data_IF_627382337744
#
_entry.id   IF_627382337744
#
_cell.length_a   1.000
_cell.length_b   1.000
_cell.length_c   1.000
_cell.angle_alpha   90.00
_cell.angle_beta   90.00
_cell.angle_gamma   90.00
#
_symmetry.space_group_name_H-M   'P 1'
#
loop_
_entity.id
_entity.type
_entity.pdbx_description
1 polymer ?
#
# COMPACT_ATOMS: atom_id res chain seq x y z
N UNK A 1 3.52 4.23 64.94
CA UNK A 1 4.80 5.50 64.92
C UNK A 1 4.60 5.77 63.06
N UNK A 2 4.06 6.62 62.85
CA UNK A 2 3.77 7.91 63.08
C UNK A 2 5.35 8.49 61.96
N UNK A 3 5.05 9.25 60.93
CA UNK A 3 3.99 10.17 60.59
C UNK A 3 5.00 11.18 59.19
N UNK A 4 3.98 12.12 58.30
CA UNK A 4 4.51 12.94 57.52
C UNK A 4 4.92 13.02 56.12
N UNK A 5 4.65 13.02 55.05
CA UNK A 5 3.72 14.42 54.99
C UNK A 5 3.57 14.47 53.34
N UNK A 6 2.37 14.69 53.06
CA UNK A 6 1.82 15.49 52.27
C UNK A 6 2.56 16.72 51.21
N UNK A 7 2.07 16.57 49.88
CA UNK A 7 1.49 17.75 49.01
C UNK A 7 2.31 18.91 48.59
N UNK A 8 3.23 18.81 47.54
CA UNK A 8 3.53 19.78 46.74
C UNK A 8 3.27 20.33 45.54
N UNK A 9 1.76 20.42 45.39
CA UNK A 9 0.82 21.30 44.44
C UNK A 9 1.71 22.36 43.93
N UNK A 10 2.27 22.67 43.11
CA UNK A 10 3.24 23.80 42.46
C UNK A 10 1.88 24.86 41.88
N UNK A 11 1.24 25.88 42.75
CA UNK A 11 0.44 26.83 42.99
C UNK A 11 1.30 27.58 41.47
N UNK A 12 0.89 28.02 40.65
CA UNK A 12 1.26 29.19 39.63
C UNK A 12 0.93 30.55 40.02
N UNK A 13 1.90 31.29 40.57
CA UNK A 13 1.68 32.50 40.87
C UNK A 13 1.29 33.23 40.03
N UNK A 14 0.57 33.54 39.40
CA UNK A 14 0.09 34.67 38.31
C UNK A 14 0.15 36.49 38.76
N UNK A 15 1.40 36.88 38.43
CA UNK A 15 1.87 38.32 38.88
C UNK A 15 1.03 38.69 37.67
N UNK A 16 0.06 39.71 37.93
CA UNK A 16 -0.33 40.86 36.65
C UNK A 16 0.46 41.73 36.77
N UNK A 17 0.97 42.47 35.60
CA UNK A 17 1.82 43.21 35.25
C UNK A 17 1.11 43.36 33.75
N UNK A 18 0.64 44.82 33.42
CA UNK A 18 -0.50 45.40 32.56
C UNK A 18 0.67 46.28 31.52
N UNK A 19 0.69 45.64 31.12
CA UNK A 19 1.96 46.83 29.73
C UNK A 19 1.41 46.30 28.23
N UNK A 20 0.63 46.98 27.54
CA UNK A 20 0.50 46.50 25.76
C UNK A 20 1.86 46.64 25.04
N UNK A 21 1.70 45.82 23.73
CA UNK A 21 0.71 45.21 22.31
C UNK A 21 1.29 44.19 21.85
N UNK A 22 0.31 43.26 21.38
CA UNK A 22 0.96 42.21 20.85
C UNK A 22 1.97 41.26 20.85
N UNK A 23 1.22 40.65 20.85
CA UNK A 23 1.77 38.99 20.62
C UNK A 23 0.73 37.99 20.61
N UNK A 24 0.22 37.49 19.39
CA UNK A 24 -0.67 36.39 19.04
C UNK A 24 0.28 35.26 19.59
N UNK A 25 -0.04 34.52 20.81
CA UNK A 25 0.79 33.74 20.77
C UNK A 25 0.12 32.29 20.34
N UNK A 26 0.19 32.21 19.15
CA UNK A 26 -0.05 30.94 18.62
C UNK A 26 -0.16 30.00 19.07
N UNK A 27 -0.41 29.07 20.23
CA UNK A 27 0.15 28.28 20.50
C UNK A 27 0.19 26.83 19.15
N UNK A 28 0.63 27.19 17.91
CA UNK A 28 0.97 26.00 17.19
C UNK A 28 1.60 24.91 17.50
N UNK A 29 0.97 24.33 17.89
CA UNK A 29 1.41 22.46 18.02
C UNK A 29 2.01 22.16 16.86
N UNK A 30 3.35 22.44 16.66
CA UNK A 30 4.31 21.83 15.40
C UNK A 30 4.16 20.71 15.55
N UNK A 31 2.89 19.55 15.21
CA UNK A 31 3.14 18.44 14.60
C UNK A 31 4.57 18.34 13.82
N UNK A 32 5.36 17.30 15.10
CA UNK A 32 6.65 17.10 14.55
C UNK A 32 6.09 15.99 13.38
N UNK A 33 6.66 16.08 11.75
CA UNK A 33 6.41 15.48 11.09
C UNK A 33 7.91 14.41 11.51
N UNK A 34 7.69 13.62 12.38
CA UNK A 34 8.56 12.31 12.19
C UNK A 34 9.53 12.07 10.91
N UNK A 35 10.54 12.87 11.13
CA UNK A 35 11.50 12.35 9.73
C UNK A 35 11.66 10.88 9.78
N UNK A 36 10.83 9.93 8.43
CA UNK A 36 10.92 8.99 8.12
C UNK A 36 12.85 8.60 7.71
N UNK A 37 13.17 7.80 8.88
CA UNK A 37 14.78 7.92 8.42
C UNK A 37 14.88 7.19 7.35
N UNK A 38 15.11 8.18 5.89
CA UNK A 38 15.62 7.19 4.59
C UNK A 38 17.04 6.73 5.21
N UNK A 39 17.60 5.42 4.65
CA UNK A 39 19.03 5.32 4.97
C UNK A 39 19.75 5.72 3.46
N UNK A 40 20.65 7.05 3.84
CA UNK A 40 21.59 7.24 2.62
C UNK A 40 21.67 6.58 2.26
N UNK A 41 22.00 6.74 0.63
CA UNK A 41 22.66 6.13 -0.84
C UNK A 41 21.49 6.01 -1.86
N UNK A 42 20.56 6.06 -1.76
CA UNK A 42 19.68 5.47 -2.87
C UNK A 42 18.85 6.24 -3.58
N UNK A 43 18.93 6.70 -5.07
CA UNK A 43 17.34 7.28 -5.72
C UNK A 43 16.08 6.55 -5.73
N UNK A 44 15.30 7.62 -4.70
CA UNK A 44 13.88 6.90 -4.68
C UNK A 44 13.36 7.68 -6.30
N UNK A 45 12.41 6.85 -6.43
CA UNK A 45 11.38 6.67 -7.36
C UNK A 45 10.21 7.06 -6.43
N UNK A 46 9.22 8.29 -6.62
CA UNK A 46 7.78 8.11 -5.83
C UNK A 46 6.90 7.01 -6.63
N UNK A 47 6.38 6.37 -5.93
CA UNK A 47 5.43 5.04 -6.45
C UNK A 47 4.40 6.23 -6.51
N UNK A 48 3.41 5.81 -7.42
CA UNK A 48 2.00 6.16 -7.78
C UNK A 48 1.29 6.31 -6.74
N UNK A 49 0.65 7.59 -6.37
CA UNK A 49 -0.54 8.05 -6.00
C UNK A 49 -1.94 7.03 -6.89
N UNK A 50 -2.53 5.45 -5.49
CA UNK A 50 -3.60 5.49 -6.30
C UNK A 50 -4.61 6.58 -6.70
N UNK A 51 -5.83 5.83 -7.54
CA UNK A 51 -6.79 6.87 -7.76
C UNK A 51 -7.71 6.97 -6.03
N UNK A 52 -6.88 7.33 -5.29
CA UNK A 52 -7.51 8.06 -4.05
C UNK A 52 -7.25 9.47 -4.33
N UNK A 53 -8.09 10.38 -3.79
CA UNK A 53 -8.10 11.75 -3.56
C UNK A 53 -6.22 11.83 -2.45
N UNK A 54 -5.16 12.64 -3.34
CA UNK A 54 -4.61 13.07 -2.46
C UNK A 54 -4.59 13.50 -1.32
N UNK A 55 -6.07 14.35 -1.12
CA UNK A 55 -6.34 14.97 0.26
C UNK A 55 -7.26 14.02 0.45
N UNK A 56 -7.04 12.77 1.90
CA UNK A 56 -8.03 12.52 2.50
C UNK A 56 -8.76 13.07 3.44
N UNK A 57 -9.77 12.98 3.69
CA UNK A 57 -11.08 13.50 4.94
C UNK A 57 -11.14 12.41 5.77
N UNK A 58 -11.03 12.61 7.08
CA UNK A 58 -11.77 12.14 8.12
C UNK A 58 -13.13 11.55 7.39
N UNK A 59 -13.26 9.93 7.97
CA UNK A 59 -15.01 9.27 7.58
C UNK A 59 -15.52 9.78 8.94
N UNK A 60 -16.89 10.57 8.19
CA UNK A 60 -17.91 10.94 9.21
C UNK A 60 -18.13 9.64 10.22
N UNK A 61 -18.03 8.49 10.07
CA UNK A 61 -18.19 7.43 11.18
C UNK A 61 -17.09 6.55 11.56
N UNK A 62 -16.28 7.48 11.39
CA UNK A 62 -14.63 6.81 12.31
C UNK A 62 -15.24 6.97 13.87
N UNK A 63 -15.09 5.62 14.42
CA UNK A 63 -15.13 5.54 16.08
C UNK A 63 -13.54 6.15 16.32
N UNK A 64 -12.94 7.34 17.07
CA UNK A 64 -12.01 7.66 17.37
C UNK A 64 -12.10 7.47 18.52
N UNK A 65 -10.83 6.60 18.98
CA UNK A 65 -10.57 6.21 20.48
C UNK A 65 -10.45 7.84 21.55
N UNK A 66 -10.59 7.29 22.56
CA UNK A 66 -10.52 8.18 24.22
C UNK A 66 -10.69 9.93 23.92
N UNK A 67 -9.45 10.27 22.49
CA UNK A 67 -9.36 11.42 22.18
C UNK A 67 -10.31 11.90 21.06
N UNK A 68 -10.99 11.60 21.48
CA UNK A 68 -12.73 12.00 19.88
C UNK A 68 -11.88 12.25 18.29
N UNK A 69 -12.83 12.96 17.43
CA UNK A 69 -12.65 13.43 15.89
C UNK A 69 -12.02 14.59 16.36
N UNK A 70 -10.85 14.74 14.99
CA UNK A 70 -10.11 15.42 14.88
C UNK A 70 -11.01 16.81 14.89
N UNK A 71 -11.03 17.97 15.74
CA UNK A 71 -11.64 19.26 15.88
C UNK A 71 -11.96 19.84 14.65
N UNK A 72 -10.92 19.91 13.53
CA UNK A 72 -11.66 20.00 12.06
C UNK A 72 -11.12 18.88 11.35
N UNK A 73 -12.10 19.11 9.93
CA UNK A 73 -11.80 17.79 8.32
C UNK A 73 -10.81 18.72 7.43
N UNK A 74 -9.80 19.26 8.30
CA UNK A 74 -8.79 19.33 7.55
C UNK A 74 -7.92 18.18 6.84
N UNK A 75 -7.90 18.19 5.32
CA UNK A 75 -7.98 16.70 4.49
C UNK A 75 -6.19 16.96 4.98
N UNK A 76 -5.47 16.00 5.38
CA UNK A 76 -4.17 16.05 4.95
C UNK A 76 -4.00 15.07 3.48
N UNK A 77 -2.81 16.00 3.19
CA UNK A 77 -2.27 15.82 2.19
C UNK A 77 -1.65 14.13 1.95
N UNK A 78 -1.94 13.10 1.79
CA UNK A 78 -1.37 11.77 1.49
C UNK A 78 0.01 11.64 0.40
N UNK A 79 1.31 11.54 1.19
CA UNK A 79 2.51 11.88 0.65
C UNK A 79 2.58 10.47 -0.85
N UNK A 80 3.38 10.78 -1.49
CA UNK A 80 3.49 9.29 -2.63
C UNK A 80 4.61 8.63 -1.66
N UNK A 81 4.51 7.00 -1.57
CA UNK A 81 5.48 6.82 -1.00
C UNK A 81 6.75 6.48 -1.53
N UNK A 82 7.69 6.77 -1.20
CA UNK A 82 8.95 6.06 -1.92
C UNK A 82 9.15 4.80 -2.63
N UNK A 83 9.74 4.70 -3.33
CA UNK A 83 10.28 3.35 -3.98
C UNK A 83 11.65 3.19 -4.25
N UNK A 84 12.38 2.37 -4.01
CA UNK A 84 13.72 2.30 -4.02
C UNK A 84 14.43 0.84 -4.84
N UNK A 85 15.43 1.21 -5.44
CA UNK A 85 15.15 0.20 -6.60
C UNK A 85 16.12 -0.81 -6.09
N UNK A 86 17.30 -0.51 -4.94
CA UNK A 86 18.24 -1.33 -4.06
C UNK A 86 17.35 -2.12 -2.98
N UNK A 87 16.38 -1.96 -2.85
CA UNK A 87 15.36 -2.46 -2.03
C UNK A 87 14.79 -4.06 -2.41
N UNK A 88 14.14 -5.07 -1.32
CA UNK A 88 13.92 -6.19 -1.92
C UNK A 88 11.86 -5.42 -1.57
N UNK A 89 11.07 -6.15 -2.77
CA UNK A 89 9.93 -6.14 -2.56
C UNK A 89 8.71 -6.15 -1.54
N UNK A 90 9.02 -7.05 -0.37
CA UNK A 90 8.39 -6.75 0.39
C UNK A 90 8.82 -5.45 1.52
N UNK A 91 10.14 -4.57 1.35
CA UNK A 91 10.35 -3.10 2.21
C UNK A 91 9.69 -2.45 1.49
N UNK A 92 9.84 -2.06 0.23
CA UNK A 92 8.95 -1.65 -0.47
C UNK A 92 7.81 -1.31 -0.66
N UNK A 93 6.36 -2.62 -0.21
CA UNK A 93 5.40 -2.85 -0.24
C UNK A 93 4.79 -1.91 0.74
N UNK A 94 5.76 -2.53 2.30
CA UNK A 94 5.40 -2.10 3.30
C UNK A 94 5.52 -0.87 3.51
N UNK A 95 6.07 -0.01 2.89
CA UNK A 95 6.25 1.34 2.92
C UNK A 95 5.47 2.32 2.41
N UNK A 96 4.41 1.64 1.75
CA UNK A 96 3.92 1.70 0.54
C UNK A 96 2.06 2.15 1.27
N UNK A 97 1.70 3.36 1.32
CA UNK A 97 0.29 3.34 2.10
C UNK A 97 -0.78 3.00 0.90
N UNK A 98 -0.50 3.05 -0.05
CA UNK A 98 -1.35 2.10 -0.84
C UNK A 98 -2.15 1.04 -1.38
N UNK A 99 -1.34 -0.11 -1.02
CA UNK A 99 -0.92 -1.48 -0.10
C UNK A 99 -1.11 -1.92 1.03
N UNK A 100 -1.28 -1.14 1.84
CA UNK A 100 -1.24 -1.78 2.68
C UNK A 100 -1.74 -2.69 3.38
N UNK A 101 -3.32 -3.14 2.68
CA UNK A 101 -4.40 -3.82 3.05
C UNK A 101 -3.58 -5.70 2.30
N UNK A 102 -3.05 -4.92 1.47
CA UNK A 102 -2.42 -5.81 0.72
C UNK A 102 -1.66 -6.24 1.17
N UNK A 103 -0.25 -6.03 1.95
CA UNK A 103 0.41 -6.44 2.93
C UNK A 103 0.18 -7.11 3.76
N UNK A 104 -0.79 -6.41 4.60
CA UNK A 104 -1.63 -7.18 5.66
C UNK A 104 -2.30 -8.60 5.03
N UNK A 105 -2.75 -8.50 4.33
CA UNK A 105 -3.05 -10.22 3.71
C UNK A 105 -1.92 -11.04 3.27
N UNK A 106 -1.06 -10.37 2.71
CA UNK A 106 0.50 -11.36 2.33
C UNK A 106 1.17 -11.78 3.70
N UNK A 107 1.12 -10.50 4.74
CA UNK A 107 1.52 -11.61 5.99
C UNK A 107 0.33 -12.53 6.67
N UNK A 108 -0.27 -12.27 6.53
CA UNK A 108 -1.57 -12.88 7.07
C UNK A 108 -1.47 -14.54 6.58
N UNK A 109 -1.18 -14.73 5.33
CA UNK A 109 -1.38 -15.78 4.52
C UNK A 109 0.18 -16.51 4.34
N UNK A 110 1.35 -15.82 5.08
CA UNK A 110 2.82 -16.32 4.71
C UNK A 110 3.41 -15.96 3.73
N UNK A 111 3.08 -15.54 2.88
CA UNK A 111 3.62 -15.18 1.22
C UNK A 111 4.32 -13.84 1.79
N UNK A 112 4.39 -12.81 2.63
CA UNK A 112 5.43 -11.96 2.70
C UNK A 112 6.93 -12.74 2.72
N UNK A 113 7.13 -13.47 3.44
CA UNK A 113 7.63 -14.93 3.67
C UNK A 113 8.62 -15.36 2.48
N UNK A 114 7.52 -15.44 1.64
CA UNK A 114 7.93 -15.73 0.10
C UNK A 114 8.70 -14.74 -0.14
N UNK A 115 8.28 -13.77 -0.67
CA UNK A 115 8.71 -12.36 -1.05
C UNK A 115 9.99 -11.75 -0.33
N UNK A 116 10.52 -12.31 0.81
CA UNK A 116 11.48 -11.89 1.47
C UNK A 116 12.83 -13.05 0.87
N UNK A 117 12.47 -14.29 -0.27
CA UNK A 117 13.50 -14.66 -0.10
C UNK A 117 14.19 -14.28 -1.47
N UNK A 118 15.29 -15.02 -1.74
CA UNK A 118 16.21 -14.70 -2.81
C UNK A 118 15.96 -15.52 -3.86
N UNK A 119 15.28 -14.38 -4.54
CA UNK A 119 14.94 -14.87 -6.10
C UNK A 119 14.05 -13.54 -6.84
N UNK A 120 14.19 -13.80 -7.95
CA UNK A 120 13.50 -12.79 -9.00
C UNK A 120 11.61 -12.99 -8.55
N UNK A 121 11.63 -12.12 -7.93
CA UNK A 121 9.44 -12.20 -8.31
C UNK A 121 9.14 -11.06 -9.21
N UNK A 122 7.69 -11.50 -9.82
CA UNK A 122 7.17 -10.10 -10.42
C UNK A 122 5.78 -10.20 -9.93
N UNK A 123 5.57 -9.15 -9.04
CA UNK A 123 4.22 -8.75 -7.99
C UNK A 123 3.31 -7.57 -8.79
N UNK A 124 1.92 -8.21 -9.28
CA UNK A 124 1.40 -6.94 -9.41
C UNK A 124 0.10 -6.81 -8.48
N UNK A 125 0.67 -6.17 -7.76
CA UNK A 125 0.44 -5.38 -6.49
C UNK A 125 -1.33 -4.80 -6.58
N UNK A 126 -2.51 -5.13 -5.66
CA UNK A 126 -3.40 -4.73 -5.50
C UNK A 126 -3.47 -3.71 -4.88
N UNK A 127 -3.73 -2.28 -5.14
CA UNK A 127 -4.42 -1.19 -4.52
C UNK A 127 -5.45 -1.34 -3.41
N UNK A 128 -5.34 -0.96 -2.10
CA UNK A 128 -6.52 -0.98 -0.93
C UNK A 128 -7.79 -0.86 -1.95
N UNK A 129 -7.80 0.62 -2.40
CA UNK A 129 -9.57 0.91 -2.91
C UNK A 129 -9.96 -0.31 -3.53
N UNK A 130 -9.17 -1.10 -4.96
CA UNK A 130 -10.04 -2.16 -5.54
C UNK A 130 -10.56 -3.25 -4.58
N UNK A 131 -9.26 -3.67 -3.64
CA UNK A 131 -9.33 -4.72 -2.94
C UNK A 131 -10.70 -4.77 -1.51
N UNK A 132 -10.70 -3.03 -0.66
CA UNK A 132 -11.84 -3.51 -0.12
C UNK A 132 -13.16 -2.80 -0.83
N UNK A 133 -12.98 -2.73 -2.25
CA UNK A 133 -14.84 -2.81 -3.10
C UNK A 133 -14.83 -4.23 -3.35
N UNK A 134 -13.89 -5.28 -3.66
CA UNK A 134 -13.82 -6.36 -3.33
C UNK A 134 -14.40 -7.01 -2.03
N UNK A 135 -14.02 -6.40 -1.12
CA UNK A 135 -14.03 -7.30 0.11
C UNK A 135 -15.72 -7.06 0.55
N UNK A 136 -15.96 -5.46 0.58
CA UNK A 136 -17.42 -5.42 0.50
C UNK A 136 -18.56 -5.88 -0.71
N UNK A 137 -17.86 -6.89 -1.65
CA UNK A 137 -18.93 -7.57 -2.34
C UNK A 137 -18.85 -9.00 -2.24
N UNK A 138 -17.97 -9.19 -1.04
CA UNK A 138 -17.57 -10.98 -0.48
C UNK A 138 -19.20 -11.35 0.29
N UNK A 139 -19.62 -12.32 -0.59
CA UNK A 139 -20.19 -13.39 0.11
C UNK A 139 -19.80 -14.14 1.57
N UNK A 140 -19.26 -14.09 1.97
CA UNK A 140 -18.79 -14.89 2.86
C UNK A 140 -18.29 -14.19 4.33
N UNK A 141 -17.96 -14.69 5.36
CA UNK A 141 -18.16 -13.88 6.76
C UNK A 141 -16.73 -13.23 7.14
N UNK A 142 -16.78 -12.36 6.04
CA UNK A 142 -14.84 -11.56 5.92
C UNK A 142 -14.19 -11.84 4.97
N UNK A 143 -13.39 -10.77 4.13
CA UNK A 143 -12.08 -11.78 3.62
C UNK A 143 -10.92 -11.71 4.47
N UNK A 144 -10.75 -11.45 5.47
CA UNK A 144 -10.08 -11.16 6.61
C UNK A 144 -9.69 -12.13 7.29
N UNK A 145 -11.33 -12.87 7.58
CA UNK A 145 -11.52 -13.55 8.37
C UNK A 145 -10.77 -15.22 8.28
N UNK A 146 -10.54 -15.58 9.95
CA UNK A 146 -9.31 -16.95 9.55
C UNK A 146 -10.25 -17.96 8.63
N UNK A 147 -11.71 -18.05 8.04
CA UNK A 147 -12.35 -18.87 7.07
C UNK A 147 -11.90 -18.97 6.16
N UNK A 148 -11.94 -17.15 6.09
CA UNK A 148 -11.86 -16.87 4.30
C UNK A 148 -10.16 -17.10 3.90
N UNK A 149 -9.22 -17.53 4.76
CA UNK A 149 -7.59 -17.61 4.81
C UNK A 149 -7.24 -18.58 3.21
N UNK A 150 -8.01 -19.50 2.87
CA UNK A 150 -7.30 -20.38 1.94
C UNK A 150 -7.84 -19.47 0.52
N UNK A 151 -9.17 -18.70 0.59
CA UNK A 151 -9.41 -17.64 -0.83
C UNK A 151 -8.48 -16.58 -0.69
N UNK A 152 -7.99 -15.99 0.16
CA UNK A 152 -7.45 -14.98 0.22
C UNK A 152 -5.81 -15.20 -0.41
N UNK A 153 -5.17 -15.89 0.42
CA UNK A 153 -3.90 -16.67 -0.28
C UNK A 153 -4.33 -17.37 -1.50
N UNK A 154 -4.82 -17.65 -2.01
CA UNK A 154 -5.09 -18.11 -3.34
C UNK A 154 -5.37 -16.75 -4.26
N UNK A 155 -6.12 -15.55 -3.64
CA UNK A 155 -5.97 -14.54 -4.69
C UNK A 155 -5.29 -13.65 -4.49
N UNK A 156 -4.23 -13.61 -3.52
CA UNK A 156 -2.80 -12.90 -3.29
C UNK A 156 -1.88 -13.89 -4.39
N UNK A 157 -2.09 -15.00 -3.75
CA UNK A 157 -1.18 -16.00 -5.03
C UNK A 157 -0.97 -15.89 -6.35
N UNK A 158 -2.26 -15.58 -6.95
CA UNK A 158 -2.51 -15.39 -8.31
C UNK A 158 -2.04 -14.03 -8.69
N UNK A 159 -1.66 -13.15 -7.74
CA UNK A 159 -1.08 -11.71 -8.47
C UNK A 159 0.45 -12.09 -8.39
N UNK A 160 1.50 -13.21 -8.15
CA UNK A 160 3.13 -13.38 -7.72
C UNK A 160 3.17 -14.28 -8.62
N UNK A 161 4.51 -13.67 -9.34
CA UNK A 161 4.95 -14.97 -10.63
C UNK A 161 6.24 -14.89 -10.36
N UNK A 162 6.70 -15.86 -10.71
CA UNK A 162 8.32 -16.41 -10.28
C UNK A 162 8.63 -16.00 -11.68
N UNK A 163 9.71 -15.28 -11.37
CA UNK A 163 10.82 -14.85 -12.65
C UNK A 163 10.89 -13.00 -12.62
N UNK A 164 12.05 -12.51 -13.24
CA UNK A 164 11.74 -10.91 -13.34
C UNK A 164 11.40 -10.67 -14.99
N UNK A 165 10.00 -10.29 -14.68
CA UNK A 165 9.73 -9.73 -15.91
C UNK A 165 9.18 -8.62 -16.01
N UNK A 166 10.10 -7.98 -16.27
CA UNK A 166 9.80 -5.97 -16.80
C UNK A 166 9.50 -6.59 -17.84
N UNK A 167 9.18 -5.13 -18.35
CA UNK A 167 8.09 -4.72 -19.53
C UNK A 167 9.14 -4.65 -20.77
N UNK A 168 10.08 -4.71 -20.91
CA UNK A 168 10.56 -5.03 -21.96
C UNK A 168 10.95 -6.29 -22.40
N UNK A 169 11.05 -7.14 -21.06
CA UNK A 169 10.89 -9.04 -21.89
C UNK A 169 9.52 -9.68 -22.13
N UNK A 170 8.47 -8.76 -20.97
CA UNK A 170 7.40 -9.10 -21.67
C UNK A 170 6.83 -8.81 -23.04
N UNK A 171 6.90 -7.50 -23.22
CA UNK A 171 6.90 -7.13 -24.50
C UNK A 171 7.96 -8.34 -25.93
N UNK A 172 8.93 -8.03 -25.90
CA UNK A 172 9.73 -8.96 -26.05
C UNK A 172 9.33 -10.46 -26.25
N UNK A 173 8.41 -11.36 -25.37
CA UNK A 173 8.23 -12.61 -24.96
C UNK A 173 7.00 -12.41 -26.30
N UNK A 174 6.36 -11.49 -25.41
CA UNK A 174 5.03 -11.38 -26.65
C UNK A 174 5.18 -11.54 -28.24
N UNK A 175 5.84 -10.58 -28.47
CA UNK A 175 6.09 -9.90 -29.84
C UNK A 175 7.11 -11.67 -30.45
N UNK A 176 8.11 -12.17 -29.56
CA UNK A 176 8.56 -13.55 -30.43
C UNK A 176 7.02 -15.01 -30.37
N UNK A 177 6.23 -14.55 -29.87
CA UNK A 177 4.85 -15.73 -29.37
C UNK A 177 4.33 -15.41 -30.60
N UNK A 178 4.77 -14.55 -31.83
CA UNK A 178 3.32 -14.46 -32.74
C UNK A 178 2.16 -13.91 -32.34
N UNK A 179 1.95 -13.68 -31.11
CA UNK A 179 0.68 -13.54 -30.17
C UNK A 179 0.73 -12.08 -29.46
N UNK A 180 -0.77 -11.78 -29.09
CA UNK A 180 -0.78 -10.75 -28.29
C UNK A 180 -0.74 -11.05 -26.89
N UNK A 181 -0.35 -12.15 -26.58
CA UNK A 181 -0.34 -12.38 -25.21
C UNK A 181 0.88 -13.61 -24.98
N UNK A 182 0.99 -13.73 -23.61
CA UNK A 182 1.78 -14.54 -22.80
C UNK A 182 1.16 -15.38 -21.46
N UNK A 183 1.21 -16.32 -21.45
CA UNK A 183 1.16 -17.08 -19.98
C UNK A 183 1.98 -17.10 -19.18
N UNK A 184 2.08 -16.59 -18.20
CA UNK A 184 2.58 -16.46 -16.54
C UNK A 184 2.59 -17.60 -15.78
N UNK A 185 2.87 -18.39 -15.60
CA UNK A 185 2.63 -19.74 -14.15
C UNK A 185 3.07 -18.63 -12.20
N UNK A 186 1.67 -18.80 -12.41
CA UNK A 186 1.39 -17.85 -10.94
C UNK A 186 1.56 -18.75 -9.33
N UNK A 187 2.10 -18.39 -8.32
CA UNK A 187 2.64 -19.47 -7.21
C UNK A 187 0.90 -19.61 -6.52
N UNK A 188 0.19 -18.87 -6.89
CA UNK A 188 -1.29 -20.31 -7.06
C UNK A 188 -1.44 -21.54 -7.53
N UNK A 189 -0.86 -21.30 -8.77
CA UNK A 189 -0.89 -22.45 -9.68
C UNK A 189 -1.28 -21.88 -11.72
N UNK A 190 -2.67 -21.14 -10.97
CA UNK A 190 -3.40 -20.51 -12.35
C UNK A 190 -2.43 -20.08 -13.39
N UNK A 191 -2.95 -19.86 -14.75
CA UNK A 191 -1.97 -19.57 -15.10
C UNK A 191 -2.72 -17.69 -15.38
N UNK A 192 -1.84 -16.99 -14.93
CA UNK A 192 -1.90 -15.09 -15.44
C UNK A 192 -1.67 -14.64 -16.56
N UNK A 193 -2.38 -14.04 -17.73
CA UNK A 193 -2.04 -13.72 -18.73
C UNK A 193 -1.69 -12.70 -18.58
N UNK A 194 -0.48 -12.05 -19.34
CA UNK A 194 -0.32 -10.43 -19.78
C UNK A 194 -0.05 -10.88 -21.32
N UNK A 195 -1.51 -9.20 -21.94
CA UNK A 195 -1.61 -9.30 -23.21
C UNK A 195 -1.43 -7.43 -23.65
N UNK A 196 -0.82 -7.91 -24.77
CA UNK A 196 -0.62 -5.70 -25.41
C UNK A 196 -2.47 -5.62 -25.71
N UNK A 197 -2.70 -4.82 -25.35
CA UNK A 197 -4.20 -4.05 -25.86
C UNK A 197 -3.89 -3.68 -27.04
N UNK A 198 -4.45 -4.09 -27.98
CA UNK A 198 -4.47 -3.03 -29.95
C UNK A 198 -4.42 -2.21 -29.63
N UNK A 199 -5.40 -1.32 -28.88
CA UNK A 199 -6.21 -0.13 -29.13
C UNK A 199 -5.28 0.89 -28.85
N UNK A 200 -4.23 0.39 -27.19
CA UNK A 200 -3.69 1.20 -26.54
C UNK A 200 -2.25 0.99 -26.60
N UNK A 201 -1.73 -0.15 -27.53
CA UNK A 201 -0.44 -0.76 -26.83
C UNK A 201 0.39 -1.11 -25.47
N UNK A 202 -0.87 -1.08 -24.52
CA UNK A 202 -0.26 -0.87 -22.95
C UNK A 202 -0.81 -2.43 -22.97
N UNK A 203 0.09 -3.09 -21.52
CA UNK A 203 -0.04 -4.34 -21.04
C UNK A 203 -1.38 -4.73 -19.91
N UNK A 204 -2.30 -5.40 -20.20
CA UNK A 204 -3.04 -5.83 -19.70
C UNK A 204 -3.09 -7.42 -19.28
N UNK A 205 -3.74 -7.43 -18.47
CA UNK A 205 -4.07 -8.86 -17.61
C UNK A 205 -4.56 -9.63 -17.80
N UNK A 206 -4.84 -10.46 -18.02
CA UNK A 206 -6.07 -11.66 -18.08
C UNK A 206 -5.95 -12.81 -17.24
N UNK A 207 -7.57 -13.22 -17.13
CA UNK A 207 -7.23 -14.65 -16.51
C UNK A 207 -8.07 -15.71 -17.40
N UNK A 208 -8.13 -16.90 -17.17
CA UNK A 208 -8.87 -18.11 -17.83
C UNK A 208 -10.47 -18.01 -18.00
N UNK A 209 -10.89 -16.52 -16.87
CA UNK A 209 -12.19 -16.65 -17.63
C UNK A 209 -12.32 -15.64 -18.19
N UNK A 210 -11.71 -14.85 -18.84
CA UNK A 210 -11.79 -14.00 -19.84
C UNK A 210 -11.72 -12.36 -18.88
N UNK A 211 -11.73 -12.16 -17.83
CA UNK A 211 -11.49 -10.95 -17.09
C UNK A 211 -10.65 -10.50 -17.06
N UNK A 212 -10.59 -9.23 -17.52
CA UNK A 212 -9.27 -8.07 -17.95
C UNK A 212 -8.53 -7.06 -16.58
N UNK A 213 -7.93 -7.04 -16.59
CA UNK A 213 -7.34 -5.94 -15.42
C UNK A 213 -6.42 -5.09 -15.90
N UNK A 214 -6.14 -3.65 -16.41
CA UNK A 214 -5.35 -2.81 -16.85
C UNK A 214 -4.33 -2.44 -15.65
N UNK A 215 -3.05 -2.22 -16.11
CA UNK A 215 -2.28 -1.62 -15.05
C UNK A 215 -1.87 -0.50 -15.08
N UNK A 216 -1.77 0.36 -13.60
CA UNK A 216 -1.55 1.70 -13.58
C UNK A 216 -0.17 2.28 -13.43
N UNK A 217 1.05 1.64 -13.08
CA UNK A 217 1.90 1.68 -13.41
C UNK A 217 2.90 0.81 -13.68
N UNK A 218 3.81 0.82 -14.74
CA UNK A 218 4.18 0.33 -15.61
C UNK A 218 5.47 -0.61 -15.48
N UNK A 219 6.22 -0.07 -14.36
CA UNK A 219 6.96 -1.50 -13.20
C UNK A 219 7.94 -0.40 -12.63
N UNK A 220 8.23 -0.84 -11.42
CA UNK A 220 9.38 -0.19 -10.39
C UNK A 220 10.16 -1.67 -10.24
N UNK A 221 11.58 -1.10 -10.77
CA UNK A 221 12.75 -2.35 -10.70
C UNK A 221 13.00 -2.41 -8.97
N UNK A 222 13.39 -3.63 -8.77
CA UNK A 222 13.24 -4.06 -7.42
C UNK A 222 14.81 -4.82 -6.96
N UNK A 223 15.55 -5.20 -5.90
CA UNK A 223 16.57 -5.96 -6.10
C UNK A 223 15.92 -7.38 -6.09
N UNK A 224 14.67 -8.17 -5.78
CA UNK A 224 14.77 -9.23 -5.99
C UNK A 224 13.86 -9.72 -6.58
N UNK A 225 13.36 -8.39 -7.62
CA UNK A 225 12.06 -8.69 -8.66
C UNK A 225 11.17 -7.03 -9.46
N UNK A 226 10.17 -7.15 -9.68
CA UNK A 226 9.76 -6.47 -10.39
C UNK A 226 8.27 -5.58 -9.76
N UNK A 227 7.44 -5.05 -9.46
CA UNK A 227 6.39 -4.43 -8.84
C UNK A 227 5.33 -3.82 -9.75
N UNK A 228 4.37 -3.96 -10.16
CA UNK A 228 3.51 -3.49 -10.56
C UNK A 228 2.18 -3.22 -9.64
N UNK A 229 1.56 -2.29 -10.32
CA UNK A 229 0.30 -1.58 -9.83
C UNK A 229 -0.72 -2.36 -10.53
N UNK A 230 -2.45 -2.90 -10.28
CA UNK A 230 -3.08 -3.19 -10.70
C UNK A 230 -4.46 -2.35 -10.88
N UNK A 231 -5.26 -1.78 -11.65
CA UNK A 231 -6.45 -0.89 -11.58
C UNK A 231 -7.60 -1.74 -11.09
N UNK A 232 -7.53 -3.24 -10.72
CA UNK A 232 -8.74 -3.73 -10.33
C UNK A 232 -7.96 -4.59 -9.63
N UNK A 233 -8.92 -5.70 -9.25
CA UNK A 233 -8.75 -7.28 -9.00
C UNK A 233 -9.09 -8.15 -10.12
N UNK A 234 -8.10 -9.23 -9.78
CA UNK A 234 -8.47 -10.36 -11.09
C UNK A 234 -8.48 -11.37 -10.39
N UNK A 235 -9.62 -12.07 -9.89
CA UNK A 235 -9.67 -13.53 -9.63
C UNK A 235 -9.07 -14.70 -10.08
N UNK A 236 -8.97 -15.60 -9.62
CA UNK A 236 -8.65 -17.06 -10.11
C UNK A 236 -9.67 -17.58 -10.65
N UNK A 237 -9.05 -18.56 -11.67
CA UNK A 237 -10.50 -19.36 -12.21
C UNK A 237 -11.00 -20.41 -11.51
#
# INVERSE_FOLDING_TARGET
>A
MTDNGWYGVRRARCLVALVLPFMVAACESGAQQDPLPLRGGTSASLMPASAEPARQLPSPDAKFGAGGAPDSPVAYERPAAPSYPDRPLSENLASSLEVADYVHGLDTTGLSALLRRAGPFTVFAIPNRPLERFAGQWSGSDLYAPASQPVLKRLLGYTIVRGRWDEARLRRVIARTHGTAVALKTISGDPLTVAVEPSTGQLVLANAKGATNRLWFISARQSNGVLYFTQDILPPA
#
